data_IF_416417851850
#
_entry.id   IF_416417851850
#
_cell.length_a   1.000
_cell.length_b   1.000
_cell.length_c   1.000
_cell.angle_alpha   90.00
_cell.angle_beta   90.00
_cell.angle_gamma   90.00
#
_symmetry.space_group_name_H-M   'P 1'
#
loop_
_entity.id
_entity.type
_entity.pdbx_description
1 polymer ?
#
# COMPACT_ATOMS: atom_id res chain seq x y z
N UNK A 1 -16.96 0.00 -13.53
CA UNK A 1 -16.41 0.60 -12.87
C UNK A 1 -14.78 0.45 -12.65
N UNK A 2 -14.24 1.46 -12.26
CA UNK A 2 -13.08 1.91 -12.25
C UNK A 2 -12.31 1.81 -11.02
N UNK A 3 -11.18 1.33 -11.50
CA UNK A 3 -9.96 1.50 -9.54
C UNK A 3 -8.74 1.96 -10.20
N UNK A 4 -8.37 2.12 -9.00
CA UNK A 4 -7.28 2.95 -9.45
C UNK A 4 -6.18 2.22 -8.96
N UNK A 5 -4.89 2.10 -9.29
CA UNK A 5 -3.67 0.90 -8.96
C UNK A 5 -2.51 2.09 -8.90
N UNK A 6 -1.86 1.92 -8.07
CA UNK A 6 -0.50 2.06 -7.43
C UNK A 6 0.26 1.38 -7.02
N UNK A 7 1.58 1.39 -7.21
CA UNK A 7 2.67 0.34 -6.82
C UNK A 7 3.87 1.73 -6.47
N UNK A 8 4.89 0.80 -5.88
CA UNK A 8 6.26 0.92 -5.50
C UNK A 8 6.36 2.25 -5.37
N UNK A 9 5.42 2.90 -4.16
CA UNK A 9 5.74 3.99 -3.91
C UNK A 9 6.79 4.72 -3.03
N UNK A 10 7.36 3.11 -1.95
CA UNK A 10 8.25 3.76 -1.14
C UNK A 10 8.50 5.01 -0.37
N UNK A 11 7.04 5.46 0.32
CA UNK A 11 7.22 6.82 0.77
C UNK A 11 8.11 7.24 1.71
N UNK A 12 8.90 6.45 2.41
CA UNK A 12 10.06 7.07 3.18
C UNK A 12 11.52 6.53 2.43
N UNK A 13 11.33 6.79 0.95
CA UNK A 13 12.21 6.87 0.39
C UNK A 13 14.06 7.70 0.57
N UNK A 14 14.91 7.33 0.15
CA UNK A 14 15.88 7.82 0.79
C UNK A 14 16.25 8.50 2.05
N UNK A 15 15.39 7.36 2.78
CA UNK A 15 15.66 7.89 4.74
C UNK A 15 15.02 8.95 4.78
N UNK A 16 14.00 8.99 4.22
CA UNK A 16 13.12 9.89 4.32
C UNK A 16 12.95 11.17 4.28
N UNK A 17 13.62 11.26 3.09
CA UNK A 17 14.16 12.53 2.43
C UNK A 17 12.83 13.66 1.87
N UNK A 18 13.14 14.59 2.66
CA UNK A 18 11.82 15.98 2.70
C UNK A 18 11.82 15.89 1.09
N UNK A 19 13.01 16.28 0.51
CA UNK A 19 13.09 16.82 -1.09
C UNK A 19 12.03 16.00 -2.18
N UNK A 20 12.53 14.31 -1.90
CA UNK A 20 11.90 13.38 -2.01
C UNK A 20 10.45 13.49 -1.70
N UNK A 21 9.69 13.24 -0.77
CA UNK A 21 8.75 13.41 -0.42
C UNK A 21 7.91 14.81 -0.79
N UNK A 22 8.71 15.73 -1.13
CA UNK A 22 7.75 17.17 -1.52
C UNK A 22 7.57 17.05 -3.24
N UNK A 23 8.75 15.65 -4.08
CA UNK A 23 8.02 15.63 -5.31
C UNK A 23 6.95 14.58 -5.56
N UNK A 24 6.76 13.97 -4.14
CA UNK A 24 5.82 12.77 -4.13
C UNK A 24 4.66 13.25 -3.94
N UNK A 25 4.70 14.36 -2.93
CA UNK A 25 3.52 15.39 -2.56
C UNK A 25 2.82 16.30 -3.74
N UNK A 26 3.46 16.39 -4.49
CA UNK A 26 3.21 17.34 -5.35
C UNK A 26 2.01 16.11 -6.07
N UNK A 27 2.68 15.28 -7.01
CA UNK A 27 2.15 14.47 -7.20
C UNK A 27 0.59 13.92 -7.09
N UNK A 28 0.82 13.82 -5.89
CA UNK A 28 -0.56 13.21 -5.12
C UNK A 28 -2.08 14.01 -5.58
N UNK A 29 -1.14 15.61 -4.40
CA UNK A 29 -2.11 17.05 -4.99
C UNK A 29 -2.38 17.20 -6.11
N UNK A 30 -1.50 17.47 -7.34
CA UNK A 30 -1.81 17.70 -8.40
C UNK A 30 -2.36 16.91 -9.27
N UNK A 31 -2.13 15.40 -9.35
CA UNK A 31 -2.65 14.49 -10.34
C UNK A 31 -3.23 13.08 -9.37
N UNK A 32 -2.79 12.80 -8.58
CA UNK A 32 -3.52 11.67 -7.93
C UNK A 32 -5.13 11.87 -7.77
N UNK A 33 -4.96 12.37 -6.79
CA UNK A 33 -6.05 12.79 -5.77
C UNK A 33 -7.21 13.32 -6.88
N UNK A 34 -7.12 14.11 -7.39
CA UNK A 34 -7.70 15.23 -8.48
C UNK A 34 -8.15 14.06 -9.65
N UNK A 35 -7.68 13.28 -9.47
CA UNK A 35 -8.00 12.55 -10.68
C UNK A 35 -8.78 11.37 -10.76
N UNK A 36 -8.63 10.44 -9.07
CA UNK A 36 -9.69 10.21 -8.42
C UNK A 36 -11.34 10.38 -8.50
N UNK A 37 -10.94 11.89 -7.73
CA UNK A 37 -12.47 12.85 -8.13
C UNK A 37 -13.05 13.17 -9.16
N UNK A 38 -12.21 13.68 -9.99
CA UNK A 38 -13.00 13.90 -11.38
C UNK A 38 -13.63 12.06 -11.88
N UNK A 39 -12.80 11.36 -11.84
CA UNK A 39 -13.23 9.84 -12.79
C UNK A 39 -13.97 9.06 -11.81
N UNK A 40 -14.59 9.65 -10.18
CA UNK A 40 -15.23 9.11 -9.69
C UNK A 40 -14.96 8.20 -8.86
N UNK A 41 -13.56 7.72 -9.02
CA UNK A 41 -13.02 6.53 -7.95
C UNK A 41 -12.85 6.23 -6.59
N UNK A 42 -13.61 5.06 -5.94
CA UNK A 42 -13.69 4.82 -4.98
C UNK A 42 -12.69 4.04 -4.25
N UNK A 43 -12.07 3.24 -5.53
CA UNK A 43 -11.42 1.66 -4.85
C UNK A 43 -10.03 1.74 -5.19
N UNK A 44 -8.71 1.50 -4.40
CA UNK A 44 -7.23 1.76 -4.62
C UNK A 44 -7.08 0.53 -4.22
N UNK A 45 -5.97 -0.30 -5.52
CA UNK A 45 -5.16 -1.13 -5.61
C UNK A 45 -3.65 -0.98 -5.14
N UNK A 46 -3.45 -0.87 -4.02
CA UNK A 46 -1.95 -0.42 -3.63
C UNK A 46 -1.37 -2.36 -3.92
N UNK A 47 -0.52 -2.25 -5.05
CA UNK A 47 0.81 -3.26 -5.20
C UNK A 47 1.62 -3.84 -4.81
N UNK A 48 1.74 -3.01 -3.49
CA UNK A 48 3.24 -3.47 -2.87
C UNK A 48 4.64 -2.37 -2.60
N UNK A 49 5.59 -2.89 -2.37
CA UNK A 49 6.15 -1.74 -1.72
C UNK A 49 6.09 -0.28 -1.71
N UNK A 50 4.93 -0.31 -0.83
CA UNK A 50 4.49 1.01 -0.13
C UNK A 50 5.44 2.21 0.57
N UNK A 51 5.97 0.94 1.49
CA UNK A 51 7.55 1.75 2.23
C UNK A 51 8.49 1.04 1.86
N UNK A 52 9.87 1.89 1.62
CA UNK A 52 11.21 1.41 1.36
C UNK A 52 11.91 0.63 2.34
N UNK A 53 12.06 1.41 3.61
CA UNK A 53 13.12 0.30 4.58
C UNK A 53 11.86 -0.67 5.77
N UNK A 54 12.68 -2.19 5.47
CA UNK A 54 12.12 -2.87 6.27
C UNK A 54 11.89 -2.83 7.67
N UNK A 55 12.34 -2.22 8.21
CA UNK A 55 13.11 -2.21 9.53
C UNK A 55 12.73 -1.11 10.47
N UNK A 56 13.07 0.13 9.89
CA UNK A 56 12.41 1.05 10.77
C UNK A 56 11.97 2.76 10.47
N UNK A 57 11.58 3.50 10.47
CA UNK A 57 10.83 4.59 10.10
C UNK A 57 11.28 5.73 11.02
N UNK A 58 11.73 6.70 10.51
CA UNK A 58 11.43 7.60 12.02
C UNK A 58 10.09 8.14 12.05
N UNK A 59 9.77 9.47 13.00
CA UNK A 59 8.04 9.67 13.59
C UNK A 59 8.05 10.78 12.98
N UNK A 60 9.25 11.78 12.31
CA UNK A 60 8.51 12.72 11.32
C UNK A 60 8.30 12.31 9.67
N UNK A 61 8.94 11.56 9.73
CA UNK A 61 8.17 10.92 8.20
C UNK A 61 6.78 9.84 8.16
N UNK A 62 6.76 9.36 9.20
CA UNK A 62 5.55 8.81 9.51
C UNK A 62 4.76 9.72 9.74
N UNK A 63 4.67 10.56 10.57
CA UNK A 63 3.16 11.65 10.98
C UNK A 63 3.08 12.36 8.95
N UNK A 64 4.15 12.73 8.79
CA UNK A 64 4.31 13.26 7.32
C UNK A 64 3.05 12.27 6.29
N UNK A 65 3.70 11.19 6.05
CA UNK A 65 3.00 10.18 5.12
C UNK A 65 1.98 10.32 5.78
N UNK A 66 1.58 9.69 6.95
CA UNK A 66 -0.40 9.32 7.59
C UNK A 66 -1.04 11.00 7.41
N UNK A 67 -0.49 11.97 7.44
CA UNK A 67 -1.32 13.19 7.56
C UNK A 67 -1.62 13.67 6.07
N UNK A 68 -0.29 13.73 5.24
CA UNK A 68 -0.42 14.27 3.82
C UNK A 68 -0.82 12.92 3.12
N UNK A 69 -0.91 11.80 3.30
CA UNK A 69 -1.07 10.82 2.46
C UNK A 69 -2.33 9.55 2.96
N UNK A 70 -2.15 9.12 4.23
CA UNK A 70 -3.12 8.14 4.41
C UNK A 70 -4.43 8.42 4.88
N UNK A 71 -4.46 9.80 5.64
CA UNK A 71 -5.54 10.60 6.06
C UNK A 71 -6.60 10.55 5.22
N UNK A 72 -5.91 11.30 3.79
CA UNK A 72 -6.27 11.66 2.87
C UNK A 72 -7.31 10.58 1.84
N UNK A 73 -6.80 9.21 2.17
CA UNK A 73 -7.38 7.83 1.55
C UNK A 73 -8.60 7.47 2.55
N UNK A 74 -8.81 8.27 3.36
CA UNK A 74 -9.79 7.70 4.35
C UNK A 74 -11.30 7.43 4.01
N UNK A 75 -11.62 8.15 2.71
CA UNK A 75 -12.76 8.12 1.88
C UNK A 75 -13.09 6.88 0.94
N UNK A 76 -11.89 6.46 0.87
CA UNK A 76 -11.62 5.24 -0.37
C UNK A 76 -11.74 4.09 0.35
N UNK A 77 -12.03 2.96 -0.68
CA UNK A 77 -11.82 1.65 -0.16
C UNK A 77 -10.52 1.03 -0.84
N UNK A 78 -9.68 0.87 0.29
CA UNK A 78 -7.77 0.55 -0.70
C UNK A 78 -7.99 -1.05 0.26
N UNK A 79 -7.25 -1.68 -1.06
CA UNK A 79 -6.75 -2.68 -0.97
C UNK A 79 -5.23 -3.24 -1.19
N UNK A 80 -4.51 -3.40 0.01
CA UNK A 80 -2.77 -3.46 -0.01
C UNK A 80 -2.24 -4.34 -0.12
N UNK A 81 -1.66 -5.25 -1.14
CA UNK A 81 -0.99 -6.13 -0.79
C UNK A 81 0.26 -5.94 -0.77
N UNK A 82 0.96 -6.99 -0.07
CA UNK A 82 2.22 -6.92 0.44
C UNK A 82 3.64 -7.10 -0.20
N UNK A 83 4.85 -5.95 -0.71
CA UNK A 83 5.94 -6.48 -1.53
C UNK A 83 7.48 -6.93 -0.54
N UNK A 84 8.13 -7.01 -1.61
CA UNK A 84 9.39 -7.73 -0.67
C UNK A 84 10.17 -6.97 0.26
N UNK A 85 10.23 -5.53 -0.02
CA UNK A 85 10.35 -3.95 1.09
C UNK A 85 9.58 -3.94 2.02
N UNK A 86 8.12 -4.54 2.37
CA UNK A 86 7.37 -4.00 3.56
C UNK A 86 7.55 -5.27 4.57
N UNK A 87 8.41 -6.13 4.23
CA UNK A 87 8.24 -7.38 4.86
C UNK A 87 9.36 -7.59 5.78
N UNK A 88 9.52 -7.41 7.31
CA UNK A 88 11.03 -7.31 7.41
C UNK A 88 11.76 -8.36 7.71
N UNK A 89 11.54 -9.72 7.34
CA UNK A 89 11.90 -10.93 7.22
C UNK A 89 12.35 -10.97 5.61
N UNK A 90 12.84 -11.89 5.07
CA UNK A 90 12.75 -12.19 3.23
C UNK A 90 12.40 -13.47 3.56
N UNK A 91 11.94 -14.07 4.13
CA UNK A 91 11.40 -15.22 4.57
C UNK A 91 10.01 -15.61 4.81
N UNK A 92 9.15 -14.89 5.09
CA UNK A 92 7.89 -14.61 5.68
C UNK A 92 6.92 -13.15 5.89
N UNK A 93 6.11 -13.40 5.72
CA UNK A 93 5.16 -11.94 5.92
C UNK A 93 4.59 -11.52 7.35
N UNK A 94 5.37 -12.21 8.23
CA UNK A 94 4.69 -12.39 9.89
C UNK A 94 4.73 -11.13 10.25
N UNK A 95 5.68 -10.26 10.04
CA UNK A 95 6.17 -8.81 10.76
C UNK A 95 6.36 -8.22 9.69
N UNK A 96 5.22 -7.34 9.19
CA UNK A 96 5.45 -6.28 8.04
C UNK A 96 5.20 -5.17 8.65
N UNK A 97 5.80 -3.97 7.41
CA UNK A 97 5.25 -1.97 8.10
C UNK A 97 3.84 -1.85 7.82
N UNK A 98 3.02 -2.30 6.56
CA UNK A 98 2.02 -2.19 6.57
C UNK A 98 0.49 -2.43 7.84
N UNK A 99 0.88 -3.75 8.51
CA UNK A 99 0.33 -4.26 9.32
C UNK A 99 0.27 -3.30 10.70
N UNK A 100 1.62 -2.70 11.05
CA UNK A 100 2.26 -2.05 11.98
C UNK A 100 1.69 -0.63 12.21
N UNK A 101 1.65 -0.32 11.14
CA UNK A 101 1.94 1.35 10.83
C UNK A 101 0.49 1.62 10.55
N UNK A 102 -0.28 1.13 9.64
CA UNK A 102 -1.59 1.49 8.91
C UNK A 102 -2.63 0.85 9.57
N UNK A 103 -2.66 0.18 10.97
CA UNK A 103 -3.45 -0.61 11.86
C UNK A 103 -4.97 0.04 12.43
N UNK A 104 -4.59 1.60 12.07
CA UNK A 104 -5.89 2.29 12.86
C UNK A 104 -6.85 2.77 11.65
N UNK A 105 -6.49 2.48 10.29
CA UNK A 105 -7.10 2.47 8.97
C UNK A 105 -8.42 1.81 9.02
N UNK A 106 -9.19 1.84 8.83
CA UNK A 106 -10.36 0.57 9.04
C UNK A 106 -11.05 0.54 7.16
N UNK A 107 -10.20 1.83 6.33
CA UNK A 107 -10.84 1.43 4.98
C UNK A 107 -9.87 0.82 4.32
N UNK A 108 -8.72 0.62 4.90
CA UNK A 108 -7.15 -0.30 4.48
C UNK A 108 -7.17 -1.69 4.96
N UNK A 109 -7.81 -2.56 3.57
CA UNK A 109 -7.68 -4.23 3.51
C UNK A 109 -5.92 -4.45 3.53
N UNK A 110 -4.95 -5.05 4.24
CA UNK A 110 -4.19 -5.66 4.06
C UNK A 110 -3.85 -6.99 3.68
N UNK A 111 -3.53 -7.68 2.15
CA UNK A 111 -3.11 -8.86 2.25
C UNK A 111 -1.57 -9.29 2.45
N UNK A 112 -1.70 -10.03 3.19
CA UNK A 112 -0.41 -10.48 3.52
C UNK A 112 0.03 -12.44 3.22
N UNK A 113 -1.62 -12.73 2.58
CA UNK A 113 -1.61 -13.73 2.44
C UNK A 113 -2.70 -13.91 0.70
N UNK A 114 -2.67 -15.00 0.24
CA UNK A 114 -3.49 -14.63 -1.28
C UNK A 114 -5.01 -15.18 -0.90
N UNK A 115 -5.27 -14.08 -1.59
CA UNK A 115 -7.03 -14.24 -1.05
C UNK A 115 -7.40 -13.37 -2.61
N UNK A 116 -8.73 -14.22 -2.78
CA UNK A 116 -9.49 -13.91 -3.70
C UNK A 116 -10.68 -12.77 -3.20
N UNK A 117 -10.82 -11.71 -4.06
CA UNK A 117 -11.74 -10.67 -3.87
C UNK A 117 -12.46 -10.38 -5.20
N UNK A 118 -13.97 -9.79 -5.01
CA UNK A 118 -14.74 -9.64 -6.04
C UNK A 118 -14.88 -7.55 -5.64
N UNK A 119 -14.98 -7.22 -6.95
CA UNK A 119 -15.40 -5.91 -6.62
C UNK A 119 -16.51 -5.50 -8.29
N UNK A 120 -18.05 -5.32 -7.66
CA UNK A 120 -18.75 -5.52 -9.00
C UNK A 120 -19.05 -6.92 -9.43
N UNK A 121 -19.28 -7.13 -10.73
CA UNK A 121 -18.80 -8.67 -11.20
C UNK A 121 -17.70 -8.93 -11.36
N UNK A 122 -16.55 -8.27 -11.16
CA UNK A 122 -15.24 -8.94 -11.65
C UNK A 122 -14.38 -9.40 -10.31
N UNK A 123 -13.82 -10.49 -10.38
CA UNK A 123 -13.05 -11.19 -9.58
C UNK A 123 -11.34 -10.81 -9.56
N UNK A 124 -11.10 -10.33 -8.56
CA UNK A 124 -9.42 -10.66 -8.29
C UNK A 124 -8.48 -11.36 -7.37
N UNK A 125 -7.21 -11.56 -8.03
CA UNK A 125 -6.94 -12.22 -7.08
C UNK A 125 -5.54 -11.47 -6.58
N UNK A 126 -5.55 -11.45 -5.13
CA UNK A 126 -5.10 -10.45 -4.64
C UNK A 126 -3.32 -11.55 -4.22
N UNK A 127 -2.46 -11.30 -4.85
CA UNK A 127 -1.50 -12.14 -4.34
C UNK A 127 -0.36 -11.43 -4.04
N UNK A 128 0.08 -11.23 -3.16
CA UNK A 128 1.33 -10.22 -1.78
C UNK A 128 2.62 -11.25 -2.95
N UNK A 129 3.78 -10.83 -2.61
CA UNK A 129 4.75 -11.22 -2.89
C UNK A 129 5.10 -13.09 -1.77
N UNK A 130 5.71 -13.80 -2.75
CA UNK A 130 5.96 -14.78 -2.02
C UNK A 130 6.81 -15.38 -1.66
N UNK A 131 6.87 -15.98 -0.66
CA UNK A 131 7.59 -16.06 0.33
C UNK A 131 7.72 -18.02 0.51
N UNK A 132 8.78 -18.16 1.40
CA UNK A 132 8.53 -19.82 1.84
C UNK A 132 6.91 -20.05 2.91
N UNK A 133 6.62 -19.12 3.60
CA UNK A 133 5.68 -19.51 4.08
C UNK A 133 4.25 -19.63 3.42
N UNK A 134 4.36 -19.21 2.27
CA UNK A 134 3.37 -18.81 1.42
C UNK A 134 2.70 -19.24 0.25
N UNK A 135 4.02 -19.75 0.15
CA UNK A 135 4.30 -20.38 -1.68
C UNK A 135 3.25 -21.61 -2.00
N UNK A 136 3.00 -22.26 -1.26
CA UNK A 136 2.44 -23.74 -1.62
C UNK A 136 0.83 -22.58 -1.66
N UNK A 137 0.21 -22.25 -0.79
CA UNK A 137 -0.79 -21.59 -0.98
C UNK A 137 -1.22 -20.68 -2.50
N UNK A 138 0.20 -19.68 -2.71
CA UNK A 138 0.13 -19.18 -3.59
C UNK A 138 -0.22 -19.37 -4.97
N UNK A 139 1.03 -20.87 -4.96
CA UNK A 139 0.98 -21.47 -6.46
C UNK A 139 -0.16 -22.45 -6.59
N UNK A 140 -1.18 -22.87 -5.57
CA UNK A 140 -2.49 -23.21 -5.78
C UNK A 140 -3.89 -22.24 -6.23
N UNK A 141 -3.27 -21.20 -6.12
CA UNK A 141 -4.39 -20.07 -6.27
C UNK A 141 -4.67 -20.02 -7.67
#
# INVERSE_FOLDING_TARGET
>A
MKIAVITDQHLDGRKGSIAFWNYWHKFYNEIFFPTLEREGITTVFDLGDTFDNRKSMDFNTLNRIKTDYFDRLGKFDVHMILGNHTTYYKNTSRINSPELLLDEYNNITIYKDVKEISKGNTKFLMLPWINADNKEQSMKA
#
